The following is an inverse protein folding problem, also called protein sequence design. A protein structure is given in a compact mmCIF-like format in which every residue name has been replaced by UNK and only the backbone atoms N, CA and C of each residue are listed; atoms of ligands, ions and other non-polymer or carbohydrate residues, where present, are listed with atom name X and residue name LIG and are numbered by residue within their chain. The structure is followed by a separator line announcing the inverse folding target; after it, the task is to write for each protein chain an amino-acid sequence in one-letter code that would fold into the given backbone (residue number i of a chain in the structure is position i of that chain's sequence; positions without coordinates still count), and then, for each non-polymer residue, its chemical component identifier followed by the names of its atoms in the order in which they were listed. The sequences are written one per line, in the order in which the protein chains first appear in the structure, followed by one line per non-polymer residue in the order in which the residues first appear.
data_IF_973500051352
#
_entry.id   IF_973500051352
#
_cell.length_a   1.000
_cell.length_b   1.000
_cell.length_c   1.000
_cell.angle_alpha   90.00
_cell.angle_beta   90.00
_cell.angle_gamma   90.00
#
_symmetry.space_group_name_H-M   'P 1'
#
loop_
_entity.id
_entity.type
_entity.pdbx_description
1 polymer ?
#
# COMPACT_ATOMS: atom_id res chain seq x y z
N UNK A 1 1.56 12.10 1.55
CA UNK A 1 3.04 12.26 0.30
C UNK A 1 3.92 11.37 1.48
N UNK A 2 4.10 10.04 0.50
CA UNK A 2 5.08 8.82 0.85
C UNK A 2 6.48 9.76 1.39
N UNK A 3 6.94 10.16 2.00
CA UNK A 3 8.55 10.58 2.79
C UNK A 3 9.43 9.51 3.08
N UNK A 4 10.04 9.62 2.80
CA UNK A 4 11.33 8.15 3.24
C UNK A 4 10.99 7.81 4.64
N UNK A 5 10.48 8.50 5.20
CA UNK A 5 10.45 8.47 7.08
C UNK A 5 9.14 7.59 7.20
N UNK A 6 8.34 7.33 6.16
CA UNK A 6 6.76 6.95 6.02
C UNK A 6 7.28 5.34 5.62
N UNK A 7 7.65 5.43 4.48
CA UNK A 7 8.34 3.94 4.07
C UNK A 7 9.22 3.01 4.75
N UNK A 8 10.45 3.83 5.82
CA UNK A 8 10.92 3.25 7.06
C UNK A 8 10.04 2.37 7.76
N UNK A 9 9.25 3.27 8.29
CA UNK A 9 8.24 2.78 9.20
C UNK A 9 7.27 1.88 9.26
N UNK A 10 6.70 1.51 7.80
CA UNK A 10 6.28 0.61 7.46
C UNK A 10 7.23 -0.73 7.19
N UNK A 11 8.66 -0.25 6.96
CA UNK A 11 9.26 -1.10 6.76
C UNK A 11 9.59 -1.88 7.74
N UNK A 12 9.90 -1.28 8.84
CA UNK A 12 10.31 -1.88 10.29
C UNK A 12 9.32 -2.53 10.74
N UNK A 13 8.02 -2.59 10.44
CA UNK A 13 6.78 -3.55 11.21
C UNK A 13 6.23 -4.38 10.26
N UNK A 14 6.60 -4.29 8.97
CA UNK A 14 6.20 -5.34 7.80
C UNK A 14 7.29 -6.00 7.35
N UNK A 15 8.67 -5.40 7.45
CA UNK A 15 9.48 -6.16 6.83
C UNK A 15 9.86 -5.66 5.61
N UNK A 16 11.04 -6.12 4.89
CA UNK A 16 11.06 -5.97 3.44
C UNK A 16 10.52 -6.27 2.29
N UNK A 17 10.10 -5.48 1.35
CA UNK A 17 9.27 -5.96 -0.01
C UNK A 17 10.10 -7.07 -0.44
N UNK A 18 9.34 -8.55 -0.68
CA UNK A 18 9.62 -9.40 -2.12
C UNK A 18 9.67 -8.41 -3.43
N UNK A 19 10.75 -9.36 -4.63
CA UNK A 19 10.31 -8.47 -6.00
C UNK A 19 8.88 -9.02 -6.41
N UNK A 20 8.12 -7.75 -6.85
CA UNK A 20 5.98 -7.62 -7.07
C UNK A 20 5.72 -7.88 -5.49
N UNK A 21 6.23 -6.95 -4.99
CA UNK A 21 5.31 -6.78 -3.59
C UNK A 21 5.66 -5.27 -3.33
N UNK A 22 4.49 -4.66 -2.71
CA UNK A 22 4.04 -3.53 -2.36
C UNK A 22 3.78 -3.47 -1.40
N UNK A 23 3.78 -2.17 -0.33
CA UNK A 23 2.82 -1.92 0.79
C UNK A 23 1.63 -0.86 0.24
N UNK A 24 0.13 -1.65 0.72
CA UNK A 24 -0.86 -0.67 0.43
C UNK A 24 -1.60 -0.70 1.70
N UNK A 25 -2.05 0.28 1.87
CA UNK A 25 -2.97 1.23 2.89
C UNK A 25 -4.01 0.31 3.04
N UNK A 26 -4.73 -0.21 4.19
CA UNK A 26 -5.84 -0.94 4.20
C UNK A 26 -6.65 -0.52 5.34
N UNK A 27 -7.88 0.24 5.39
CA UNK A 27 -8.91 0.08 4.18
C UNK A 27 -8.08 1.46 2.76
N UNK A 28 -7.95 0.88 1.76
CA UNK A 28 -7.79 2.29 1.12
C UNK A 28 -8.32 3.66 1.18
N UNK A 29 -7.71 4.90 1.81
CA UNK A 29 -7.96 6.19 1.41
C UNK A 29 -8.90 6.70 0.92
N UNK A 30 -9.02 6.15 -0.27
CA UNK A 30 -10.37 6.26 -1.00
C UNK A 30 -11.41 5.89 -0.75
N UNK A 31 -11.70 4.89 -0.01
CA UNK A 31 -13.12 4.42 1.28
C UNK A 31 -13.48 4.58 2.78
N UNK A 32 -12.11 5.61 2.83
CA UNK A 32 -12.29 6.17 4.25
C UNK A 32 -11.22 5.94 5.40
N UNK A 33 -10.13 4.90 4.58
CA UNK A 33 -9.15 4.11 5.27
C UNK A 33 -7.85 5.59 5.73
N UNK A 34 -7.02 5.25 6.15
CA UNK A 34 -5.81 6.60 6.36
C UNK A 34 -4.16 6.01 5.72
N UNK A 35 -3.47 7.06 5.46
CA UNK A 35 -1.49 6.45 5.59
C UNK A 35 -1.47 6.52 6.54
N UNK A 36 -1.64 5.97 8.17
CA UNK A 36 -1.25 5.89 9.23
C UNK A 36 0.10 4.53 8.85
N UNK A 37 1.27 4.20 9.04
CA UNK A 37 1.89 2.83 8.97
C UNK A 37 1.67 1.77 9.44
N UNK A 38 0.76 2.04 10.70
CA UNK A 38 0.15 1.08 11.32
C UNK A 38 -0.99 0.34 10.25
N UNK A 39 -1.59 0.93 9.04
CA UNK A 39 -2.71 0.97 8.32
C UNK A 39 -1.89 0.07 7.25
N UNK A 40 -1.49 -0.34 6.70
CA UNK A 40 -0.61 -0.87 5.86
C UNK A 40 -0.14 -2.09 5.73
N UNK A 41 -0.19 -2.72 4.91
CA UNK A 41 -0.15 -4.17 4.83
C UNK A 41 0.54 -4.47 3.44
N UNK A 42 1.26 -5.44 2.77
CA UNK A 42 1.98 -6.05 2.08
C UNK A 42 0.52 -6.58 0.68
N UNK A 43 1.05 -6.51 -0.53
CA UNK A 43 0.42 -7.06 -1.44
C UNK A 43 1.05 -7.02 -2.84
N UNK A 44 0.29 -7.65 -3.43
CA UNK A 44 0.89 -7.88 -4.99
C UNK A 44 1.09 -6.67 -6.14
N UNK A 45 1.58 -6.14 -6.56
CA UNK A 45 2.04 -4.91 -7.37
C UNK A 45 0.71 -4.99 -8.59
N UNK A 46 0.42 -6.32 -9.38
CA UNK A 46 -0.20 -6.69 -10.28
C UNK A 46 -2.06 -6.49 -9.68
N UNK A 47 -1.93 -7.27 -8.78
CA UNK A 47 -3.10 -7.44 -7.93
C UNK A 47 -3.64 -6.04 -7.75
N UNK A 48 -2.65 -4.81 -7.34
CA UNK A 48 -3.26 -3.38 -7.01
C UNK A 48 -3.36 -2.71 -8.08
N UNK A 49 -2.85 -3.12 -8.98
CA UNK A 49 -3.09 -2.53 -10.58
C UNK A 49 -4.21 -2.67 -11.06
N UNK A 50 -4.41 -4.40 -11.08
CA UNK A 50 -5.83 -4.30 -11.47
C UNK A 50 -7.08 -4.11 -11.05
N UNK A 51 -7.24 -4.03 -9.73
CA UNK A 51 -8.06 -3.20 -8.59
C UNK A 51 -8.40 -1.72 -8.79
N UNK A 52 -7.13 -1.10 -9.27
CA UNK A 52 -7.44 -0.12 -9.56
C UNK A 52 -8.20 0.65 -10.48
N UNK A 53 -7.55 -0.49 -11.81
CA UNK A 53 -8.25 -0.20 -13.54
C UNK A 53 -9.66 -0.34 -13.04
N UNK A 54 -10.02 -1.58 -12.31
CA UNK A 54 -11.29 -1.76 -12.21
C UNK A 54 -12.09 -0.96 -11.72
N UNK A 55 -11.57 -0.02 -10.41
CA UNK A 55 -12.18 0.94 -9.88
C UNK A 55 -12.46 2.29 -10.59
N UNK A 56 -11.43 2.51 -11.62
CA UNK A 56 -11.46 3.75 -12.33
C UNK A 56 -11.81 3.50 -13.99
N UNK A 57 -12.55 2.72 -14.08
CA UNK A 57 -13.23 2.10 -15.15
C UNK A 57 -11.91 1.80 -16.55
N UNK A 58 -11.02 2.07 -16.31
CA UNK A 58 -10.08 1.20 -17.62
C UNK A 58 -9.79 -0.27 -17.50
#
# INVERSE_FOLDING_TARGET
MLCGDHVRAIAARLGPLKPGQIYIPQPYPTLGGTEAPETYDKGDVWVFADLVAQSVGL
#
